data_IF_473529304182
#
_entry.id   IF_473529304182
#
_cell.length_a   1.000
_cell.length_b   1.000
_cell.length_c   1.000
_cell.angle_alpha   90.00
_cell.angle_beta   90.00
_cell.angle_gamma   90.00
#
_symmetry.space_group_name_H-M   'P 1'
#
loop_
_entity.id
_entity.type
_entity.pdbx_description
1 polymer ?
#
# COMPACT_ATOMS: atom_id res chain seq x y z
N UNK A 1 45.93 -16.45 7.22
CA UNK A 1 45.47 -15.04 7.61
C UNK A 1 45.03 -13.54 6.82
N UNK A 2 43.95 -13.42 7.12
CA UNK A 2 43.71 -12.10 6.68
C UNK A 2 42.05 -11.71 7.47
N UNK A 3 42.67 -9.96 7.53
CA UNK A 3 41.71 -9.54 8.67
C UNK A 3 40.44 -9.71 8.03
N UNK A 4 39.18 -9.95 8.93
CA UNK A 4 37.95 -9.75 9.80
C UNK A 4 37.92 -8.28 10.02
N UNK A 5 37.60 -7.44 8.79
CA UNK A 5 37.41 -6.18 9.76
C UNK A 5 35.93 -6.53 10.55
N UNK A 6 36.00 -6.59 11.59
CA UNK A 6 35.31 -6.31 12.93
C UNK A 6 34.83 -4.71 12.63
N UNK A 7 33.83 -4.24 11.89
CA UNK A 7 33.28 -2.98 12.01
C UNK A 7 32.24 -2.89 13.52
N UNK A 8 33.10 -1.74 14.45
CA UNK A 8 32.80 -1.79 15.72
C UNK A 8 31.40 -1.15 15.80
N UNK A 9 30.18 -2.36 15.47
CA UNK A 9 28.93 -2.09 16.03
C UNK A 9 28.60 -1.11 17.69
N UNK A 10 28.49 -0.21 17.19
CA UNK A 10 27.99 1.24 17.89
C UNK A 10 26.87 0.67 18.93
N UNK A 11 27.00 -0.05 19.90
CA UNK A 11 25.93 -0.09 21.38
C UNK A 11 24.79 1.00 21.42
N UNK A 12 25.51 1.89 21.09
CA UNK A 12 24.81 3.66 21.79
C UNK A 12 23.52 3.86 20.35
N UNK A 13 22.99 3.32 19.56
CA UNK A 13 22.24 4.27 19.05
C UNK A 13 21.15 2.97 19.81
N UNK A 14 20.31 3.53 19.87
CA UNK A 14 19.02 3.50 20.75
C UNK A 14 18.23 3.03 19.18
N UNK A 15 18.21 1.27 18.83
CA UNK A 15 17.26 0.64 18.22
C UNK A 15 16.06 1.35 18.59
N UNK A 16 15.56 2.39 17.71
CA UNK A 16 14.33 2.51 17.98
C UNK A 16 13.79 1.35 17.38
N UNK A 17 12.53 1.20 19.32
CA UNK A 17 11.95 -0.06 18.51
C UNK A 17 10.75 0.62 17.37
N UNK A 18 11.40 -0.57 16.42
CA UNK A 18 10.08 0.07 15.28
C UNK A 18 8.61 -0.45 15.77
N UNK A 19 8.36 1.15 16.66
CA UNK A 19 7.21 1.39 17.47
C UNK A 19 6.07 1.13 16.38
N UNK A 20 5.57 -0.53 16.46
CA UNK A 20 4.30 -1.26 15.93
C UNK A 20 3.15 -0.02 15.51
N UNK A 21 3.19 0.61 15.11
CA UNK A 21 1.95 1.42 14.70
C UNK A 21 0.88 0.45 14.18
N UNK A 22 0.04 0.79 15.14
CA UNK A 22 -1.31 -0.05 15.37
C UNK A 22 -2.18 -0.43 13.82
N UNK A 23 -1.92 -1.37 13.37
CA UNK A 23 -2.24 -1.31 12.14
C UNK A 23 -3.56 -1.16 12.19
N UNK A 24 -4.19 0.17 11.46
CA UNK A 24 -5.58 -0.01 11.77
C UNK A 24 -7.10 -0.65 10.80
N UNK A 25 -8.22 -0.89 11.17
CA UNK A 25 -8.99 -2.16 10.82
C UNK A 25 -9.77 -0.92 10.54
N UNK A 26 -9.89 -1.29 8.87
CA UNK A 26 -10.67 -0.53 8.38
C UNK A 26 -11.74 -2.07 7.39
N UNK A 27 -12.90 -0.72 6.74
CA UNK A 27 -13.38 -1.55 5.44
C UNK A 27 -13.16 -1.03 4.22
N UNK A 28 -13.09 -1.85 3.44
CA UNK A 28 -12.88 -1.42 1.71
C UNK A 28 -13.90 -2.06 0.64
N UNK A 29 -14.20 -1.32 0.12
CA UNK A 29 -15.14 -1.86 -0.91
C UNK A 29 -14.52 -1.15 -2.40
N UNK A 30 -13.78 -1.83 -3.13
CA UNK A 30 -13.61 -1.66 -4.64
C UNK A 30 -14.30 -2.04 -5.95
N UNK A 31 -14.49 -0.94 -6.68
CA UNK A 31 -15.45 -1.03 -8.06
C UNK A 31 -14.85 -0.37 -9.33
N UNK A 32 -14.77 -1.37 -10.23
CA UNK A 32 -14.28 -0.44 -11.58
C UNK A 32 -15.33 0.55 -11.86
N UNK A 33 -14.51 2.06 -12.34
CA UNK A 33 -15.10 3.02 -12.32
C UNK A 33 -14.94 4.02 -14.00
N UNK A 34 -14.98 3.25 -15.00
CA UNK A 34 -14.63 3.58 -16.47
C UNK A 34 -12.80 3.56 -16.56
N UNK A 35 -11.80 4.30 -16.05
CA UNK A 35 -10.51 3.94 -16.91
C UNK A 35 -9.83 3.80 -15.38
N UNK A 36 -10.36 3.47 -14.27
CA UNK A 36 -9.91 3.18 -13.22
C UNK A 36 -10.76 2.52 -12.06
N UNK A 37 -10.06 1.44 -11.23
CA UNK A 37 -10.15 0.96 -10.19
C UNK A 37 -10.59 2.07 -8.79
N UNK A 38 -11.89 2.16 -8.27
CA UNK A 38 -12.33 3.13 -7.42
C UNK A 38 -12.28 2.21 -5.87
N UNK A 39 -11.30 2.49 -4.87
CA UNK A 39 -11.74 1.59 -3.66
C UNK A 39 -11.78 3.12 -2.70
N UNK A 40 -13.35 2.46 -1.92
CA UNK A 40 -13.85 3.39 -1.01
C UNK A 40 -13.35 2.58 0.42
N UNK A 41 -12.30 3.38 1.45
CA UNK A 41 -11.95 2.48 2.99
C UNK A 41 -12.56 3.26 3.78
N UNK A 42 -13.30 2.98 4.57
CA UNK A 42 -14.03 3.57 5.98
C UNK A 42 -13.36 3.08 7.19
N UNK A 43 -13.49 3.86 8.38
CA UNK A 43 -13.07 3.05 10.14
C UNK A 43 -13.83 1.86 10.00
N UNK A 44 -13.70 0.68 10.82
CA UNK A 44 -14.16 -0.27 10.87
C UNK A 44 -15.04 -0.12 12.24
N UNK A 45 -16.47 -0.47 12.50
CA UNK A 45 -17.14 -0.76 13.33
C UNK A 45 -16.32 -0.55 15.20
N UNK A 46 -16.42 0.97 15.85
CA UNK A 46 -16.53 0.43 16.91
C UNK A 46 -15.10 1.52 16.77
N UNK A 47 -14.19 1.82 15.51
CA UNK A 47 -13.24 2.87 14.90
C UNK A 47 -13.62 4.30 15.27
N UNK A 48 -12.38 5.20 15.86
CA UNK A 48 -12.43 6.62 15.81
C UNK A 48 -12.61 7.26 14.35
N UNK A 49 -13.13 7.83 14.09
CA UNK A 49 -13.15 8.98 12.40
C UNK A 49 -12.07 9.80 12.68
N UNK A 50 -11.61 10.06 14.04
CA UNK A 50 -10.26 11.29 13.49
C UNK A 50 -8.91 10.38 14.00
N UNK A 51 -8.78 9.51 14.28
CA UNK A 51 -7.90 8.38 13.98
C UNK A 51 -7.64 8.06 12.64
N UNK A 52 -8.77 7.35 12.38
CA UNK A 52 -8.66 7.51 10.66
C UNK A 52 -8.23 8.34 9.52
N UNK A 53 -8.78 9.94 9.83
CA UNK A 53 -7.90 10.92 9.02
C UNK A 53 -6.40 10.73 9.15
N UNK A 54 -6.28 10.72 10.39
CA UNK A 54 -4.85 11.11 10.45
C UNK A 54 -3.92 9.62 10.29
N UNK A 55 -4.52 8.27 10.20
CA UNK A 55 -3.61 7.34 9.41
C UNK A 55 -3.67 7.48 7.85
N UNK A 56 -4.73 8.00 7.44
CA UNK A 56 -4.96 8.54 5.68
C UNK A 56 -4.58 9.22 5.51
N UNK A 57 -4.39 10.43 6.28
CA UNK A 57 -2.97 11.18 5.71
C UNK A 57 -1.88 11.06 5.65
N UNK A 58 -1.12 10.27 6.99
CA UNK A 58 0.14 9.68 7.03
C UNK A 58 0.36 8.70 6.02
N UNK A 59 -0.66 7.89 5.35
CA UNK A 59 -0.60 6.97 3.95
C UNK A 59 -0.40 8.43 2.96
N UNK A 60 -1.03 9.27 2.74
CA UNK A 60 -1.13 10.14 1.90
C UNK A 60 0.22 10.56 1.80
N UNK A 61 0.70 11.18 3.10
CA UNK A 61 1.69 12.25 2.82
C UNK A 61 2.99 10.97 2.96
N UNK A 62 3.05 9.72 3.32
CA UNK A 62 4.03 8.62 2.89
C UNK A 62 3.83 8.39 1.11
N UNK A 63 3.00 8.01 0.59
CA UNK A 63 2.93 8.00 -0.90
C UNK A 63 3.46 8.93 -1.64
N UNK A 64 2.73 9.77 -1.47
CA UNK A 64 3.92 11.45 -1.77
C UNK A 64 5.24 11.65 -1.65
N UNK A 65 6.06 11.40 -0.59
CA UNK A 65 7.28 11.02 -0.30
C UNK A 65 7.72 9.79 -1.29
N UNK A 66 7.47 9.44 -2.32
CA UNK A 66 7.96 8.20 -3.22
C UNK A 66 7.73 6.37 -2.50
N UNK A 67 7.36 6.51 -1.49
CA UNK A 67 7.10 5.61 -1.03
C UNK A 67 5.79 4.69 -1.42
N UNK A 68 5.79 2.94 -1.97
CA UNK A 68 5.09 2.33 -2.43
C UNK A 68 4.46 2.05 -1.37
N UNK A 69 3.59 1.58 -2.14
CA UNK A 69 1.77 0.89 -0.69
C UNK A 69 1.62 -0.70 -1.86
N UNK A 70 1.85 -1.00 -0.70
CA UNK A 70 1.97 -2.99 -1.20
C UNK A 70 0.24 -3.13 -0.38
N UNK A 71 -0.49 -3.93 -1.35
CA UNK A 71 -2.07 -4.52 -1.02
C UNK A 71 -2.39 -5.65 -1.37
N UNK A 72 -2.10 -6.70 0.26
CA UNK A 72 -1.56 -8.25 -0.30
C UNK A 72 -2.71 -8.45 -0.08
N UNK A 73 -3.59 -9.67 -0.11
CA UNK A 73 -4.78 -10.44 0.14
C UNK A 73 -4.84 -12.08 -0.41
N UNK A 74 -4.54 -12.92 0.43
CA UNK A 74 -3.71 -14.43 0.70
C UNK A 74 -2.82 -13.97 -0.66
N UNK A 75 -2.52 -14.46 -1.90
CA UNK A 75 -1.92 -14.76 -2.94
C UNK A 75 -2.24 -13.69 -3.91
N UNK A 76 -2.40 -12.93 -3.50
CA UNK A 76 -3.00 -11.41 -4.85
C UNK A 76 -1.87 -10.63 -3.88
N UNK A 77 -1.27 -9.93 -4.75
CA UNK A 77 -0.43 -8.26 -4.40
C UNK A 77 -0.54 -7.79 -5.63
N UNK A 78 -0.76 -6.13 -4.97
CA UNK A 78 -0.49 -5.20 -6.00
C UNK A 78 0.90 -3.98 -5.41
N UNK A 79 1.28 -3.41 -5.80
CA UNK A 79 1.93 -2.32 -5.66
C UNK A 79 1.58 -1.00 -6.01
N UNK A 80 1.41 -0.37 -5.81
CA UNK A 80 1.09 0.95 -5.98
C UNK A 80 1.47 2.15 -5.49
N UNK A 81 1.93 3.19 -6.85
CA UNK A 81 2.70 4.58 -6.13
C UNK A 81 1.84 5.57 -6.80
N UNK A 82 1.92 6.64 -6.08
CA UNK A 82 1.39 8.13 -6.19
C UNK A 82 1.89 8.48 -7.61
N UNK A 83 1.14 9.83 -8.69
CA UNK A 83 2.17 10.35 -9.75
C UNK A 83 3.74 10.52 -9.13
N UNK A 84 3.24 11.29 -8.12
CA UNK A 84 4.57 12.09 -7.59
C UNK A 84 5.05 10.82 -7.59
N UNK A 85 5.41 10.02 -7.27
CA UNK A 85 6.17 9.27 -7.01
C UNK A 85 6.99 8.87 -8.15
N UNK A 86 5.82 8.25 -9.45
CA UNK A 86 6.55 8.18 -10.13
C UNK A 86 7.14 9.11 -11.05
N UNK A 87 7.02 10.27 -10.72
CA UNK A 87 7.84 11.67 -11.81
C UNK A 87 8.98 11.99 -10.95
N UNK A 88 9.25 11.47 -9.69
CA UNK A 88 10.55 11.50 -9.13
C UNK A 88 11.42 10.10 -9.58
N UNK A 89 10.99 9.11 -9.67
CA UNK A 89 11.73 8.19 -10.15
C UNK A 89 12.10 8.11 -11.69
N UNK A 90 11.44 8.56 -12.40
CA UNK A 90 11.58 9.21 -13.55
C UNK A 90 12.96 9.89 -13.52
N UNK A 91 13.13 10.88 -12.82
CA UNK A 91 13.41 12.23 -12.80
C UNK A 91 15.24 11.73 -12.42
N UNK A 92 14.92 10.69 -11.32
CA UNK A 92 16.12 10.30 -10.33
C UNK A 92 16.84 9.51 -11.03
N UNK A 93 16.15 8.70 -12.36
CA UNK A 93 16.76 7.58 -12.95
C UNK A 93 16.98 6.20 -11.92
N UNK A 94 16.09 6.27 -11.10
CA UNK A 94 16.66 5.18 -9.66
C UNK A 94 16.00 4.36 -10.04
N UNK A 95 16.55 3.33 -10.74
CA UNK A 95 16.08 1.60 -10.60
C UNK A 95 15.05 1.53 -9.05
N UNK A 96 13.72 1.20 -9.61
CA UNK A 96 12.41 0.66 -8.21
C UNK A 96 13.49 -0.18 -7.40
N UNK A 97 14.03 0.46 -6.11
CA UNK A 97 14.25 -0.45 -4.60
C UNK A 97 12.44 -0.74 -4.31
N UNK A 98 12.44 -1.97 -5.32
CA UNK A 98 11.63 -3.21 -4.69
C UNK A 98 12.02 -3.95 -3.53
N UNK A 99 10.63 -4.68 -2.66
CA UNK A 99 11.16 -5.30 -1.90
C UNK A 99 11.62 -6.38 -2.23
N UNK A 100 13.87 -5.90 -2.17
CA UNK A 100 14.35 -7.31 -2.76
C UNK A 100 13.65 -8.81 -2.04
N UNK A 101 12.63 -9.37 -2.75
CA UNK A 101 12.50 -11.14 -2.41
C UNK A 101 11.64 -11.61 -3.06
N UNK A 102 10.41 -10.89 -3.49
CA UNK A 102 9.08 -11.02 -3.85
C UNK A 102 9.00 -11.31 -5.60
N UNK A 103 9.10 -12.60 -5.98
CA UNK A 103 9.11 -13.52 -7.07
C UNK A 103 7.70 -13.40 -7.93
N UNK A 104 6.88 -12.83 -7.19
CA UNK A 104 5.42 -13.35 -7.73
C UNK A 104 4.96 -12.25 -8.62
N UNK A 105 4.41 -11.93 -9.60
CA UNK A 105 3.35 -11.28 -10.68
C UNK A 105 2.62 -10.22 -9.91
N UNK A 106 3.17 -9.17 -9.58
CA UNK A 106 2.93 -8.31 -8.72
C UNK A 106 2.12 -6.99 -9.59
N UNK A 107 0.49 -6.64 -9.77
CA UNK A 107 -0.32 -5.36 -10.45
C UNK A 107 0.22 -4.63 -9.65
N UNK A 108 1.24 -3.70 -10.94
CA UNK A 108 1.75 -2.55 -10.62
C UNK A 108 0.16 -0.63 -11.03
N UNK A 109 0.49 -0.59 -9.80
CA UNK A 109 -0.93 0.64 -9.57
C UNK A 109 -0.59 2.05 -9.73
N UNK A 110 -0.87 3.29 -10.32
CA UNK A 110 -0.67 4.66 -9.76
C UNK A 110 -2.09 4.53 -8.95
N UNK A 111 -1.95 5.05 -7.73
CA UNK A 111 -3.00 5.21 -6.89
C UNK A 111 -2.88 6.62 -6.04
N UNK A 112 -3.96 7.79 -6.34
CA UNK A 112 -4.46 8.77 -5.80
C UNK A 112 -5.78 8.34 -5.07
N UNK A 113 -5.18 8.84 -3.54
CA UNK A 113 -6.10 9.16 -2.11
C UNK A 113 -6.87 10.09 -1.68
N UNK A 114 -8.07 10.64 -1.89
CA UNK A 114 -8.19 11.75 -1.37
C UNK A 114 -9.61 11.15 0.28
N UNK A 115 -9.26 12.26 0.70
CA UNK A 115 -10.19 12.13 2.07
C UNK A 115 -11.85 12.82 1.95
N UNK A 116 -13.04 12.01 1.99
CA UNK A 116 -13.86 12.04 1.84
C UNK A 116 -14.72 12.42 3.41
N UNK A 117 -15.39 13.14 3.54
CA UNK A 117 -16.48 13.28 4.88
C UNK A 117 -16.58 11.89 5.89
N UNK A 118 -16.99 10.85 4.92
CA UNK A 118 -17.34 9.50 6.05
C UNK A 118 -16.06 8.21 5.52
N UNK A 119 -14.79 8.64 4.82
CA UNK A 119 -13.93 7.57 4.72
C UNK A 119 -12.74 8.36 3.54
N UNK A 120 -12.26 7.31 3.15
CA UNK A 120 -11.21 7.77 2.05
C UNK A 120 -11.69 7.26 0.62
N UNK A 121 -11.39 7.61 -0.04
CA UNK A 121 -11.41 7.10 -1.78
C UNK A 121 -10.20 6.91 -2.50
N UNK A 122 -9.83 6.26 -2.84
CA UNK A 122 -8.47 6.15 -3.29
C UNK A 122 -8.67 5.45 -4.85
N UNK A 123 -8.60 6.53 -6.32
CA UNK A 123 -8.69 6.06 -7.29
C UNK A 123 -7.19 5.31 -7.58
N UNK A 124 -7.29 3.86 -8.28
CA UNK A 124 -6.19 3.18 -9.04
C UNK A 124 -6.53 3.07 -10.42
N UNK A 125 -5.40 3.14 -10.92
CA UNK A 125 -5.17 3.28 -12.45
C UNK A 125 -4.04 2.25 -12.75
N UNK A 126 -3.74 1.10 -13.94
CA UNK A 126 -2.91 0.71 -14.36
C UNK A 126 -1.46 1.45 -14.50
N UNK A 127 -0.53 0.66 -14.06
CA UNK A 127 0.69 1.68 -15.21
C UNK A 127 1.10 1.09 -16.39
N UNK A 128 2.30 2.04 -17.25
CA UNK A 128 2.61 1.43 -18.17
C UNK A 128 2.92 0.18 -18.20
N UNK A 129 2.40 -0.92 -19.06
CA UNK A 129 3.03 -2.19 -19.22
C UNK A 129 1.76 -3.46 -18.35
N UNK A 130 0.76 -2.73 -17.35
CA UNK A 130 0.10 -2.93 -17.11
C UNK A 130 -1.90 -2.47 -18.11
N UNK A 131 -2.66 -3.77 -18.34
CA UNK A 131 -3.67 -3.73 -19.50
C UNK A 131 -4.80 -3.12 -18.56
N UNK A 132 -6.10 -2.37 -18.40
CA UNK A 132 -7.32 -2.48 -17.86
C UNK A 132 -8.09 -3.96 -18.17
N UNK A 133 -7.59 -4.86 -18.79
CA UNK A 133 -8.25 -5.77 -18.33
C UNK A 133 -7.87 -6.67 -17.20
N UNK A 134 -6.08 -6.54 -16.90
CA UNK A 134 -5.33 -6.99 -15.66
C UNK A 134 -6.15 -6.39 -14.48
N UNK A 135 -6.40 -5.17 -14.42
CA UNK A 135 -7.09 -3.90 -13.07
C UNK A 135 -8.55 -4.58 -13.41
N UNK A 136 -9.34 -4.98 -14.29
CA UNK A 136 -10.76 -5.29 -13.63
C UNK A 136 -10.43 -6.57 -13.18
N UNK A 137 -9.92 -8.06 -13.75
CA UNK A 137 -9.48 -9.52 -13.19
C UNK A 137 -9.02 -9.43 -11.72
N UNK A 138 -8.25 -8.20 -11.59
CA UNK A 138 -7.52 -7.54 -10.28
C UNK A 138 -8.99 -7.32 -8.98
N UNK A 139 -9.52 -6.64 -9.35
CA UNK A 139 -10.59 -5.82 -9.18
C UNK A 139 -11.80 -7.22 -8.66
N UNK A 140 -11.94 -8.00 -9.61
CA UNK A 140 -12.69 -9.26 -9.19
C UNK A 140 -12.16 -10.31 -8.27
N UNK A 141 -11.23 -9.92 -8.51
CA UNK A 141 -10.49 -11.15 -7.39
C UNK A 141 -9.99 -10.73 -6.34
N UNK A 142 -9.76 -9.04 -6.09
CA UNK A 142 -10.16 -8.32 -4.59
C UNK A 142 -11.40 -8.71 -3.78
N UNK A 143 -12.24 -8.07 -4.83
CA UNK A 143 -13.78 -8.48 -3.89
C UNK A 143 -14.17 -10.17 -3.86
N UNK A 144 -13.98 -10.78 -4.29
CA UNK A 144 -14.10 -12.65 -4.33
C UNK A 144 -12.99 -12.48 -3.15
N UNK A 145 -11.70 -12.22 -2.86
CA UNK A 145 -10.99 -13.03 -2.07
C UNK A 145 -11.73 -11.93 -0.27
N UNK A 146 -12.16 -11.16 -0.22
CA UNK A 146 -12.43 -10.19 0.76
C UNK A 146 -14.07 -10.71 0.76
N UNK A 147 -14.90 -10.63 0.06
CA UNK A 147 -16.53 -10.80 0.33
C UNK A 147 -16.49 -12.45 1.21
N UNK A 148 -16.34 -13.16 -0.70
CA UNK A 148 -16.19 -14.68 -0.29
C UNK A 148 -15.79 -15.70 0.74
N UNK A 149 -14.48 -15.21 0.72
CA UNK A 149 -13.59 -15.86 1.63
C UNK A 149 -13.14 -15.29 2.67
N UNK A 150 -13.74 -14.03 3.12
CA UNK A 150 -13.19 -13.64 4.37
C UNK A 150 -12.00 -13.17 4.67
N UNK A 151 -11.31 -13.02 3.64
CA UNK A 151 -9.42 -12.81 3.26
C UNK A 151 -9.32 -10.87 3.29
N UNK A 152 -8.33 -10.80 4.97
CA UNK A 152 -8.12 -9.33 4.79
C UNK A 152 -7.68 -8.89 3.75
N UNK A 153 -7.49 -7.48 3.51
CA UNK A 153 -6.87 -6.87 2.44
C UNK A 153 -5.30 -6.13 3.32
N UNK A 154 -4.21 -6.60 3.70
CA UNK A 154 -3.37 -5.95 3.89
C UNK A 154 -2.50 -5.44 3.26
N UNK A 155 -2.38 -3.68 3.84
CA UNK A 155 -2.38 -2.08 3.11
C UNK A 155 -0.97 -2.23 4.00
N UNK A 156 0.63 -2.01 3.28
CA UNK A 156 1.63 -1.34 3.66
C UNK A 156 2.34 -0.50 3.05
N UNK A 157 3.19 -0.16 3.37
CA UNK A 157 3.83 1.47 2.96
C UNK A 157 5.23 1.19 3.30
N UNK A 158 6.04 0.93 2.35
CA UNK A 158 7.33 0.71 2.73
C UNK A 158 7.75 -0.29 3.59
N UNK A 159 6.76 -1.53 3.29
CA UNK A 159 6.77 -2.54 4.29
C UNK A 159 6.14 -2.17 5.85
N UNK A 160 5.90 -1.07 5.81
CA UNK A 160 5.56 -0.88 7.25
C UNK A 160 3.59 -0.70 7.25
N UNK A 161 3.10 -1.86 8.15
CA UNK A 161 1.76 -1.95 8.08
C UNK A 161 1.08 -0.74 8.21
N UNK A 162 -0.33 -0.07 7.78
CA UNK A 162 -0.49 1.16 7.96
C UNK A 162 -2.66 0.36 7.83
N UNK A 163 -2.70 -0.27 7.78
CA UNK A 163 -4.72 -0.89 7.47
C UNK A 163 -4.66 -2.47 6.88
N UNK A 164 -5.63 -2.93 7.90
CA UNK A 164 -6.07 -4.10 7.98
C UNK A 164 -7.64 -3.76 7.17
N UNK A 165 -7.99 -4.42 5.95
CA UNK A 165 -9.58 -3.59 5.27
C UNK A 165 -10.10 -5.43 5.15
N UNK A 166 -11.12 -5.65 5.79
CA UNK A 166 -12.22 -6.03 5.63
C UNK A 166 -13.47 -5.47 4.89
N UNK A 167 -14.24 -6.86 3.66
CA UNK A 167 -15.44 -6.02 3.47
C UNK A 167 -16.73 -5.24 4.02
#
# INVERSE_FOLDING_TARGET
MMNAMQMPMNTAMPMMPMMGMPMMMATMKCEMAGDAMMCTMKPAAGMDMAQFKTNAEMMAMMMNCGMPMMMQCANMSMICLSADAMAMMASMNMPMMMPMGMSMPMMKCVMECRMQADGMLCKMMPMPGMSMAMMDNCCMLMNKLMSDCAMPMMMSCNGMPMMCCTC
#
